data_IF_704217772022
#
_entry.id   IF_704217772022
#
_cell.length_a   1.000
_cell.length_b   1.000
_cell.length_c   1.000
_cell.angle_alpha   90.00
_cell.angle_beta   90.00
_cell.angle_gamma   90.00
#
_symmetry.space_group_name_H-M   'P 1'
#
loop_
_entity.id
_entity.type
_entity.pdbx_description
1 polymer ?
#
# COMPACT_ATOMS: atom_id res chain seq x y z
N UNK A 1 -3.97 -20.18 15.32
CA UNK A 1 -3.05 -20.14 14.47
C UNK A 1 -3.50 -19.02 13.81
N UNK A 2 -2.12 -18.53 13.42
CA UNK A 2 -1.76 -17.88 12.14
C UNK A 2 -1.90 -18.51 11.26
N UNK A 3 -2.92 -18.55 10.18
CA UNK A 3 -2.66 -19.50 8.73
C UNK A 3 -1.83 -18.83 8.22
N UNK A 4 -1.17 -20.09 7.80
CA UNK A 4 0.59 -19.79 6.96
C UNK A 4 0.13 -18.74 5.91
N UNK A 5 0.90 -17.70 4.90
CA UNK A 5 0.46 -17.16 4.50
C UNK A 5 0.19 -17.88 2.90
N UNK A 6 -1.17 -17.97 2.27
CA UNK A 6 -1.59 -18.56 0.97
C UNK A 6 -0.65 -17.84 -0.13
N UNK A 7 0.37 -18.35 -0.51
CA UNK A 7 1.33 -18.37 -1.45
C UNK A 7 0.69 -17.78 -3.05
N UNK A 8 0.00 -18.79 -3.23
CA UNK A 8 -1.15 -18.13 -4.15
C UNK A 8 -1.97 -16.78 -4.42
N UNK A 9 -2.51 -16.76 -3.03
CA UNK A 9 -2.85 -15.01 -3.24
C UNK A 9 -1.82 -13.90 -3.02
N UNK A 10 -0.31 -13.89 -2.23
CA UNK A 10 0.73 -13.32 -2.64
C UNK A 10 0.68 -12.93 -3.86
N UNK A 11 0.72 -14.12 -4.92
CA UNK A 11 1.33 -14.24 -6.29
C UNK A 11 0.20 -13.62 -7.09
N UNK A 12 -1.26 -13.67 -6.42
CA UNK A 12 -2.60 -12.91 -7.33
C UNK A 12 -2.44 -11.76 -7.16
N UNK A 13 -1.70 -10.88 -5.94
CA UNK A 13 -1.54 -9.71 -5.29
C UNK A 13 -0.73 -9.06 -5.70
N UNK A 14 0.43 -9.39 -6.43
CA UNK A 14 2.03 -9.21 -6.48
C UNK A 14 1.28 -9.02 -8.20
N UNK A 15 1.12 -10.09 -9.05
CA UNK A 15 0.27 -9.85 -10.43
C UNK A 15 -0.62 -9.08 -10.81
N UNK A 16 -1.82 -8.53 -9.77
CA UNK A 16 -2.55 -7.30 -10.20
C UNK A 16 -2.03 -6.36 -10.10
N UNK A 17 -0.99 -6.15 -9.47
CA UNK A 17 0.25 -4.95 -9.15
C UNK A 17 0.80 -4.51 -10.46
N UNK A 18 1.40 -5.57 -10.95
CA UNK A 18 2.38 -5.86 -12.05
C UNK A 18 1.56 -5.34 -13.63
N UNK A 19 -0.17 -6.16 -13.67
CA UNK A 19 -0.95 -6.03 -14.22
C UNK A 19 -1.30 -4.52 -14.29
N UNK A 20 -1.01 -3.69 -13.79
CA UNK A 20 -1.69 -2.12 -13.90
C UNK A 20 -3.15 -2.50 -12.70
N UNK A 21 -3.41 -3.08 -12.09
CA UNK A 21 -4.39 -2.85 -11.61
C UNK A 21 -4.10 -3.09 -9.90
N UNK A 22 -3.47 -1.87 -9.29
CA UNK A 22 -3.04 -1.67 -7.70
C UNK A 22 -4.20 -1.68 -6.77
N UNK A 23 -5.46 -0.45 -7.31
CA UNK A 23 -6.80 -0.37 -6.93
C UNK A 23 -7.53 -1.93 -6.09
N UNK A 24 -7.19 -3.08 -6.84
CA UNK A 24 -8.33 -4.31 -7.05
C UNK A 24 -7.18 -5.18 -5.53
N UNK A 25 -5.68 -4.80 -6.32
CA UNK A 25 -5.03 -5.29 -5.08
C UNK A 25 -4.91 -5.03 -3.68
N UNK A 26 -5.41 -3.62 -3.87
CA UNK A 26 -5.69 -2.91 -2.17
C UNK A 26 -7.20 -3.32 -2.36
N UNK A 27 -7.96 -3.52 -2.63
CA UNK A 27 -9.53 -4.10 -2.06
C UNK A 27 -9.27 -5.56 -1.90
N UNK A 28 -8.72 -6.06 -2.86
CA UNK A 28 -8.35 -7.90 -2.07
C UNK A 28 -7.64 -7.53 -0.81
N UNK A 29 -6.35 -6.87 -0.51
CA UNK A 29 -6.04 -6.97 0.82
C UNK A 29 -6.70 -6.60 1.84
N UNK A 30 -7.62 -5.28 1.85
CA UNK A 30 -7.87 -4.37 2.34
C UNK A 30 -9.29 -5.67 3.08
N UNK A 31 -9.30 -6.54 2.08
CA UNK A 31 -10.44 -7.31 2.24
C UNK A 31 -10.08 -8.62 3.39
N UNK A 32 -8.60 -8.97 3.12
CA UNK A 32 -8.16 -10.14 3.38
C UNK A 32 -8.02 -9.60 5.06
N UNK A 33 -7.35 -8.28 5.30
CA UNK A 33 -7.04 -7.89 6.63
C UNK A 33 -7.93 -6.89 7.27
N UNK A 34 -9.26 -6.79 7.00
CA UNK A 34 -10.79 -6.52 7.51
C UNK A 34 -10.17 -4.92 7.93
N UNK A 35 -9.48 -4.60 6.62
CA UNK A 35 -9.29 -2.90 6.67
C UNK A 35 -10.34 -1.72 5.85
N UNK A 36 -10.20 -0.63 5.63
CA UNK A 36 -10.83 0.20 4.99
C UNK A 36 -9.51 0.32 3.73
N UNK A 37 -9.80 0.41 2.18
CA UNK A 37 -9.29 0.11 1.59
C UNK A 37 -8.54 1.82 1.27
N UNK A 38 -7.50 1.99 1.37
CA UNK A 38 -6.96 3.34 0.92
C UNK A 38 -6.79 4.12 -0.51
N UNK A 39 -7.60 4.95 -0.57
CA UNK A 39 -7.04 5.65 -2.28
C UNK A 39 -6.12 5.41 -2.83
N UNK A 40 -5.90 5.32 -4.13
CA UNK A 40 -4.75 5.66 -4.66
C UNK A 40 -4.59 6.82 -5.17
N UNK A 41 -3.26 7.56 -5.28
CA UNK A 41 -3.01 8.82 -6.32
C UNK A 41 -1.59 9.49 -6.83
N UNK A 42 -1.97 10.21 -7.74
CA UNK A 42 -0.28 11.06 -8.22
C UNK A 42 -0.60 12.34 -7.71
N UNK A 43 0.67 12.44 -7.08
CA UNK A 43 1.20 14.26 -6.89
C UNK A 43 2.26 14.39 -6.11
N UNK A 44 2.95 15.32 -5.77
CA UNK A 44 4.01 16.18 -5.07
C UNK A 44 2.97 16.71 -3.38
N UNK A 45 4.05 15.58 -2.53
CA UNK A 45 4.04 15.94 -0.83
C UNK A 45 4.88 17.33 -0.93
N UNK A 46 4.41 18.14 -0.53
CA UNK A 46 5.22 19.05 0.29
C UNK A 46 6.59 19.11 1.05
N UNK A 47 6.56 17.81 2.03
CA UNK A 47 7.45 17.63 2.95
C UNK A 47 8.56 16.61 2.23
N UNK A 48 8.52 15.73 1.76
CA UNK A 48 9.15 14.70 1.44
C UNK A 48 10.26 14.86 0.26
N UNK A 49 11.54 14.44 0.43
CA UNK A 49 12.59 14.80 0.24
C UNK A 49 12.89 14.08 -1.61
N UNK A 50 14.07 14.76 -2.22
CA UNK A 50 14.74 13.73 -3.02
C UNK A 50 14.70 12.28 -2.79
N UNK A 51 13.59 11.48 -3.81
CA UNK A 51 14.08 10.20 -3.51
C UNK A 51 12.69 9.35 -3.37
N UNK A 52 11.70 10.11 -2.82
CA UNK A 52 10.58 9.21 -2.33
C UNK A 52 9.70 9.02 -3.57
N UNK A 53 9.26 7.18 -3.29
CA UNK A 53 8.30 7.28 -4.60
C UNK A 53 6.90 6.98 -4.10
N UNK A 54 6.78 6.66 -2.94
CA UNK A 54 5.21 6.87 -2.86
C UNK A 54 5.34 7.14 -1.01
N UNK A 55 3.98 7.77 -0.53
CA UNK A 55 3.80 7.65 0.93
C UNK A 55 2.11 7.96 1.20
N UNK A 56 1.93 6.84 2.30
CA UNK A 56 0.86 6.22 3.04
C UNK A 56 0.49 7.53 3.48
N UNK A 57 -0.95 8.16 3.73
CA UNK A 57 -1.59 9.52 4.19
C UNK A 57 -2.37 8.93 4.99
N UNK A 58 -2.22 8.83 6.97
CA UNK A 58 -3.43 8.44 7.64
C UNK A 58 -4.38 9.31 7.66
N UNK A 59 -4.25 10.33 7.43
CA UNK A 59 -5.02 11.74 7.60
C UNK A 59 -6.43 11.34 5.93
N UNK A 60 -5.63 10.85 4.97
CA UNK A 60 -6.52 11.08 3.92
C UNK A 60 -6.89 9.42 3.21
N UNK A 61 -6.44 8.52 4.32
CA UNK A 61 -6.39 7.76 4.14
C UNK A 61 -5.65 6.92 2.39
N UNK A 62 -4.63 7.37 2.12
CA UNK A 62 -4.67 7.31 0.52
C UNK A 62 -3.01 7.31 0.64
N UNK A 63 -2.46 6.47 -0.47
CA UNK A 63 -0.96 6.31 -1.11
C UNK A 63 -1.38 6.96 -1.85
N UNK A 64 -0.48 8.00 -1.88
CA UNK A 64 -0.33 8.79 -2.91
C UNK A 64 1.22 8.41 -3.59
N UNK A 65 1.21 8.96 -4.42
CA UNK A 65 2.84 8.30 -5.30
C UNK A 65 3.68 9.37 -6.22
N UNK A 66 4.83 10.06 -6.49
CA UNK A 66 5.25 10.79 -6.88
C UNK A 66 5.85 10.74 -8.25
N UNK A 67 5.25 9.14 -8.96
CA UNK A 67 5.11 8.94 -10.09
C UNK A 67 3.75 8.09 -10.73
N UNK A 68 3.37 8.20 -11.88
CA UNK A 68 2.32 6.57 -12.13
C UNK A 68 2.74 5.64 -11.87
N UNK A 69 4.20 5.61 -12.53
CA UNK A 69 4.80 4.28 -12.69
C UNK A 69 5.17 3.55 -11.26
N UNK A 70 5.52 4.19 -10.16
CA UNK A 70 5.22 3.48 -8.86
C UNK A 70 4.11 3.18 -8.06
N UNK A 71 2.74 3.40 -8.86
CA UNK A 71 1.66 2.70 -8.44
C UNK A 71 1.68 1.32 -9.01
N UNK A 72 2.42 0.95 -10.03
CA UNK A 72 2.64 -0.23 -10.59
C UNK A 72 4.06 -1.41 -10.17
N UNK A 73 4.41 -0.54 -9.08
CA UNK A 73 5.87 -0.94 -8.42
C UNK A 73 5.36 -2.27 -7.16
N UNK A 74 5.25 -3.22 -7.16
CA UNK A 74 4.75 -4.10 -5.97
C UNK A 74 5.00 -4.02 -4.68
N UNK A 75 6.56 -3.64 -4.67
CA UNK A 75 7.45 -3.09 -3.34
C UNK A 75 6.98 -1.54 -2.77
N UNK A 76 6.48 -0.99 -3.33
CA UNK A 76 6.00 0.40 -3.22
C UNK A 76 4.81 0.39 -2.39
N UNK A 77 3.90 -0.15 -3.26
CA UNK A 77 2.12 -0.35 -3.16
C UNK A 77 2.35 -1.16 -1.84
N UNK A 78 2.62 -2.41 -2.01
CA UNK A 78 3.45 -3.18 -0.33
C UNK A 78 3.72 -2.71 0.40
N UNK A 79 4.35 -1.75 0.73
CA UNK A 79 5.04 -0.87 1.70
C UNK A 79 4.18 -0.21 2.16
N UNK A 80 3.21 0.68 1.60
CA UNK A 80 2.89 1.85 1.90
C UNK A 80 1.43 1.55 2.07
N UNK A 81 0.83 0.07 2.24
CA UNK A 81 -0.61 -0.47 2.43
C UNK A 81 0.02 -1.37 3.80
N UNK A 82 1.60 -1.76 4.26
CA UNK A 82 1.46 -2.04 5.61
C UNK A 82 1.92 -0.94 6.18
N UNK A 83 2.29 0.78 5.95
CA UNK A 83 1.68 1.87 6.71
C UNK A 83 0.43 2.22 7.01
N UNK A 84 -0.36 1.57 5.70
CA UNK A 84 -1.72 1.82 6.06
C UNK A 84 -2.86 0.97 7.57
N UNK A 85 -2.06 -0.54 7.09
CA UNK A 85 -2.67 -1.44 8.55
C UNK A 85 -1.38 -1.16 10.08
N UNK A 86 -0.87 -0.75 9.47
CA UNK A 86 0.30 -0.39 10.98
C UNK A 86 -1.02 1.21 11.47
N UNK A 87 -1.08 2.19 10.54
CA UNK A 87 -1.91 3.44 10.90
C UNK A 87 -3.57 3.17 11.93
N UNK A 88 -3.83 2.28 11.54
CA UNK A 88 -5.30 1.23 11.49
C UNK A 88 -5.15 0.93 12.87
N UNK A 89 -3.87 0.13 13.05
CA UNK A 89 -4.01 -0.81 14.32
C UNK A 89 -3.31 -0.16 15.56
N UNK A 90 -3.22 1.20 15.36
CA UNK A 90 -2.95 1.86 16.71
C UNK A 90 -1.39 1.51 17.88
N UNK A 91 -0.66 0.26 17.02
CA UNK A 91 0.49 0.01 17.94
C UNK A 91 1.64 0.09 16.93
N UNK A 92 2.66 1.20 17.41
CA UNK A 92 3.96 1.12 17.09
C UNK A 92 4.23 2.63 15.85
N UNK A 93 4.61 4.02 16.49
CA UNK A 93 5.31 4.81 16.01
C UNK A 93 6.96 4.81 15.76
N UNK A 94 7.37 3.44 15.82
CA UNK A 94 8.82 2.96 15.10
C UNK A 94 8.89 3.39 13.60
N UNK A 95 10.51 4.19 13.03
CA UNK A 95 11.01 4.75 12.04
C UNK A 95 10.92 3.26 11.08
N UNK A 96 11.34 3.90 9.79
CA UNK A 96 11.35 3.33 8.50
C UNK A 96 12.12 2.62 8.27
#
# INVERSE_FOLDING_TARGET
>A
MAEEPDDRFKAVIVNMILDSKPEAALEALSRRYRVDTPRLGVGVFKRHSKGVRAVYSPERREILAAKREFLYDPFVILHEFYHHIRSVGGKHRGTE
#
